data_IF_560200621785
#
_entry.id   IF_560200621785
#
_cell.length_a   1.000
_cell.length_b   1.000
_cell.length_c   1.000
_cell.angle_alpha   90.00
_cell.angle_beta   90.00
_cell.angle_gamma   90.00
#
_symmetry.space_group_name_H-M   'P 1'
#
loop_
_entity.id
_entity.type
_entity.pdbx_description
1 polymer ?
#
# COMPACT_ATOMS: atom_id res chain seq x y z
N UNK A 1 52.63 3.37 20.91
CA UNK A 1 53.03 2.17 19.90
C UNK A 1 51.55 2.45 19.49
N UNK A 2 51.52 2.94 17.59
CA UNK A 2 49.65 3.09 17.30
C UNK A 2 49.28 4.24 17.14
N UNK A 3 49.49 4.85 16.65
CA UNK A 3 49.43 5.92 15.98
C UNK A 3 49.96 6.39 14.27
N UNK A 4 50.54 5.65 13.74
CA UNK A 4 51.29 5.83 12.34
C UNK A 4 50.54 5.09 10.90
N UNK A 5 49.14 4.50 11.28
CA UNK A 5 48.09 3.66 10.66
C UNK A 5 47.45 4.12 10.23
N UNK A 6 46.18 5.34 10.48
CA UNK A 6 45.41 5.95 10.11
C UNK A 6 45.36 6.45 9.25
N UNK A 7 46.40 7.76 9.13
CA UNK A 7 46.69 8.67 8.29
C UNK A 7 47.91 8.09 6.83
N UNK A 8 47.73 6.92 6.45
CA UNK A 8 48.10 6.27 5.52
C UNK A 8 47.00 5.80 4.46
N UNK A 9 45.46 5.86 5.12
CA UNK A 9 44.81 5.36 3.74
C UNK A 9 44.01 6.66 3.43
N UNK A 10 43.74 7.73 3.55
CA UNK A 10 43.31 8.81 3.64
C UNK A 10 44.49 9.75 2.25
N UNK A 11 45.67 9.80 1.98
CA UNK A 11 47.06 9.55 1.31
C UNK A 11 46.46 10.09 -0.06
N UNK A 12 45.76 9.15 -0.57
CA UNK A 12 45.43 9.53 -2.31
C UNK A 12 43.72 9.45 -2.45
N UNK A 13 43.36 10.33 -3.00
CA UNK A 13 42.26 10.36 -3.50
C UNK A 13 41.03 9.19 -3.60
N UNK A 14 41.85 8.35 -4.89
CA UNK A 14 41.18 7.24 -5.46
C UNK A 14 40.87 6.24 -3.94
N UNK A 15 41.92 5.71 -2.99
CA UNK A 15 41.71 5.15 -1.40
C UNK A 15 40.28 5.61 -0.42
N UNK A 16 39.91 7.25 -0.71
CA UNK A 16 39.17 7.93 0.43
C UNK A 16 38.00 7.55 -0.61
N UNK A 17 37.73 7.48 -1.78
CA UNK A 17 36.43 7.10 -2.47
C UNK A 17 36.22 5.87 -2.70
N UNK A 18 37.10 4.63 -2.27
CA UNK A 18 36.78 3.15 -2.24
C UNK A 18 36.40 3.02 -0.65
N UNK A 19 37.17 3.67 0.11
CA UNK A 19 36.58 3.54 1.49
C UNK A 19 35.28 4.06 2.13
N UNK A 20 35.13 4.95 1.80
CA UNK A 20 33.64 5.84 1.55
C UNK A 20 32.38 5.35 0.92
N UNK A 21 32.65 4.41 -0.06
CA UNK A 21 31.94 3.05 -0.92
C UNK A 21 31.58 2.01 0.26
N UNK A 22 32.88 1.82 0.60
CA UNK A 22 32.74 0.54 1.28
C UNK A 22 32.11 0.57 2.74
N UNK A 23 31.95 1.85 3.31
CA UNK A 23 31.49 1.79 4.97
C UNK A 23 30.09 1.95 4.22
N UNK A 24 30.03 2.75 3.59
CA UNK A 24 28.55 3.08 3.33
C UNK A 24 27.78 1.72 2.87
N UNK A 25 28.20 0.66 2.16
CA UNK A 25 27.55 -0.40 2.09
C UNK A 25 27.87 -1.34 2.93
N UNK A 26 28.95 -1.57 3.85
CA UNK A 26 28.50 -2.23 5.04
C UNK A 26 27.46 -1.70 6.12
N UNK A 27 27.62 -0.33 6.19
CA UNK A 27 26.29 0.29 7.06
C UNK A 27 25.30 -0.16 6.54
N UNK A 28 24.66 -0.15 5.58
CA UNK A 28 23.36 -0.03 4.97
C UNK A 28 23.23 -2.14 5.01
N UNK A 29 24.33 -2.39 5.21
CA UNK A 29 23.75 -4.06 5.39
C UNK A 29 23.71 -4.18 7.21
N UNK A 30 24.45 -3.35 8.06
CA UNK A 30 23.95 -3.48 9.39
C UNK A 30 22.62 -3.20 9.59
N UNK A 31 22.39 -1.87 9.04
CA UNK A 31 21.08 -1.37 8.83
C UNK A 31 19.87 -2.67 8.68
N UNK A 32 19.83 -2.89 7.89
CA UNK A 32 19.14 -4.07 7.38
C UNK A 32 19.06 -4.99 8.45
N UNK A 33 20.29 -5.57 9.19
CA UNK A 33 20.85 -6.96 10.35
C UNK A 33 20.00 -6.38 11.63
N UNK A 34 20.03 -4.85 11.87
CA UNK A 34 19.43 -4.53 13.47
C UNK A 34 18.21 -4.70 13.57
N UNK A 35 17.36 -4.27 12.80
CA UNK A 35 15.89 -4.40 12.59
C UNK A 35 15.41 -4.98 11.33
N UNK A 36 15.24 -5.77 10.81
CA UNK A 36 14.64 -6.75 9.56
C UNK A 36 13.08 -5.94 9.45
N UNK A 37 12.29 -6.19 10.69
CA UNK A 37 11.08 -6.33 10.59
C UNK A 37 10.65 -4.88 10.39
N UNK A 38 11.01 -3.74 11.18
CA UNK A 38 10.74 -2.43 11.00
C UNK A 38 11.18 -1.69 9.67
N UNK A 39 12.39 -2.50 8.93
CA UNK A 39 12.56 -1.94 7.33
C UNK A 39 11.26 -2.47 6.39
N UNK A 40 10.92 -3.56 6.89
CA UNK A 40 9.42 -4.21 6.22
C UNK A 40 8.48 -3.40 6.44
N UNK A 41 8.43 -3.07 7.64
CA UNK A 41 7.15 -2.05 7.58
C UNK A 41 7.33 -0.90 7.30
N UNK A 42 8.28 -0.08 7.30
CA UNK A 42 8.45 1.00 6.62
C UNK A 42 7.98 1.04 5.33
N UNK A 43 8.52 0.33 4.50
CA UNK A 43 8.59 -0.64 3.14
C UNK A 43 6.86 -0.31 3.14
N UNK A 44 6.44 -1.19 3.34
CA UNK A 44 4.70 -1.35 3.41
C UNK A 44 4.26 0.11 3.22
N UNK A 45 4.27 0.62 4.71
CA UNK A 45 3.89 2.03 4.80
C UNK A 45 3.81 3.27 3.74
N UNK A 46 5.09 3.08 3.32
CA UNK A 46 5.66 3.71 2.30
C UNK A 46 4.60 3.79 0.89
N UNK A 47 4.40 2.10 0.48
CA UNK A 47 3.75 1.90 -0.43
C UNK A 47 2.02 2.08 -0.34
N UNK A 48 1.61 1.70 0.43
CA UNK A 48 0.76 2.56 1.11
C UNK A 48 0.41 3.86 0.58
N UNK A 49 0.70 4.90 1.15
CA UNK A 49 0.96 6.21 1.18
C UNK A 49 0.94 6.43 -0.18
N UNK A 50 2.01 5.77 -1.21
CA UNK A 50 2.27 6.01 -2.10
C UNK A 50 0.53 5.57 -3.27
N UNK A 51 0.30 4.49 -3.12
CA UNK A 51 -0.89 4.02 -3.49
C UNK A 51 -1.81 4.82 -3.38
N UNK A 52 -2.57 5.38 -2.00
CA UNK A 52 -3.46 6.10 -1.98
C UNK A 52 -3.28 7.52 -2.42
N UNK A 53 -1.55 8.12 -2.85
CA UNK A 53 -1.68 9.44 -3.18
C UNK A 53 -1.82 8.98 -4.79
N UNK A 54 -1.69 7.97 -5.28
CA UNK A 54 -1.96 7.76 -6.67
C UNK A 54 -3.33 7.58 -7.07
N UNK A 55 -3.84 6.71 -6.33
CA UNK A 55 -5.25 6.79 -6.42
C UNK A 55 -6.25 8.04 -6.74
N UNK A 56 -6.08 8.73 -5.22
CA UNK A 56 -6.48 10.26 -5.19
C UNK A 56 -6.80 10.93 -6.76
N UNK A 57 -5.28 10.97 -7.13
CA UNK A 57 -4.94 11.55 -7.75
C UNK A 57 -5.56 11.19 -9.27
N UNK A 58 -5.66 9.94 -9.63
CA UNK A 58 -6.77 9.45 -10.73
C UNK A 58 -8.00 9.67 -10.22
N UNK A 59 -8.91 9.78 -9.06
CA UNK A 59 -10.34 10.19 -8.88
C UNK A 59 -10.13 11.21 -9.01
N UNK A 60 -9.34 11.95 -8.36
CA UNK A 60 -9.43 14.06 -8.93
C UNK A 60 -9.06 14.02 -10.46
N UNK A 61 -8.45 13.42 -11.47
CA UNK A 61 -9.00 13.32 -12.68
C UNK A 61 -10.24 13.21 -13.42
N UNK A 62 -10.75 12.00 -12.83
CA UNK A 62 -12.05 11.17 -12.92
C UNK A 62 -12.77 12.34 -12.69
N UNK A 63 -13.16 13.00 -11.48
CA UNK A 63 -14.46 14.05 -11.02
C UNK A 63 -14.11 14.90 -12.01
N UNK A 64 -12.81 15.53 -12.68
CA UNK A 64 -12.82 16.50 -13.80
C UNK A 64 -12.96 16.27 -15.18
N UNK A 65 -12.86 15.32 -15.29
CA UNK A 65 -12.31 14.66 -16.64
C UNK A 65 -14.02 14.20 -17.54
N UNK A 66 -14.41 13.16 -16.62
CA UNK A 66 -15.24 12.01 -16.76
C UNK A 66 -16.17 11.98 -15.79
N UNK A 67 -17.09 12.95 -14.78
CA UNK A 67 -17.66 12.47 -13.53
C UNK A 67 -18.56 11.05 -13.97
N UNK A 68 -19.14 11.03 -15.27
CA UNK A 68 -20.41 9.66 -15.21
C UNK A 68 -20.03 8.59 -15.39
N UNK A 69 -18.07 8.24 -15.04
CA UNK A 69 -17.34 7.12 -14.72
C UNK A 69 -16.82 6.53 -13.59
N UNK A 70 -18.33 7.59 -12.59
CA UNK A 70 -17.76 7.37 -11.08
C UNK A 70 -19.47 6.59 -11.05
N UNK A 71 -19.32 5.60 -10.82
CA UNK A 71 -20.49 4.43 -10.46
C UNK A 71 -20.46 4.11 -9.17
N UNK A 72 -20.32 4.47 -7.76
CA UNK A 72 -20.41 4.70 -7.19
C UNK A 72 -21.79 4.62 -5.90
N UNK A 73 -22.10 4.05 -5.39
CA UNK A 73 -23.69 4.40 -4.48
C UNK A 73 -23.35 4.71 -3.53
N UNK A 74 -24.12 5.37 -2.52
CA UNK A 74 -23.91 6.87 -1.54
C UNK A 74 -24.52 5.08 -0.32
N UNK A 75 -23.55 5.64 0.95
CA UNK A 75 -23.44 4.66 2.26
C UNK A 75 -23.28 3.20 1.81
N UNK A 76 -22.09 3.18 0.76
CA UNK A 76 -21.48 2.12 0.46
C UNK A 76 -20.23 2.05 0.81
N UNK A 77 -19.51 1.39 1.31
CA UNK A 77 -18.27 1.46 1.91
C UNK A 77 -17.54 0.07 0.75
N UNK A 78 -16.90 0.41 0.61
CA UNK A 78 -15.88 -0.39 -0.94
C UNK A 78 -14.37 -0.90 -0.09
N UNK A 79 -14.48 -1.70 -0.43
CA UNK A 79 -13.03 -2.39 0.31
C UNK A 79 -12.26 -3.70 -0.80
N UNK A 80 -10.51 -3.01 -0.73
CA UNK A 80 -10.16 -3.42 -1.74
C UNK A 80 -9.91 -5.36 -0.98
N UNK A 81 -10.51 -6.21 -0.23
CA UNK A 81 -10.85 -6.99 -0.15
C UNK A 81 -11.31 -8.15 -0.86
N UNK A 82 -11.16 -9.03 -1.27
CA UNK A 82 -12.01 -9.62 -2.20
C UNK A 82 -12.76 -10.82 -1.18
N UNK A 83 -14.15 -11.16 -1.54
CA UNK A 83 -15.27 -12.28 -1.20
C UNK A 83 -15.72 -11.77 -2.22
N UNK A 84 -16.66 -13.72 -2.14
CA UNK A 84 -17.50 -14.28 -2.95
C UNK A 84 -18.81 -13.61 -2.70
N UNK A 85 -19.02 -13.07 -1.64
CA UNK A 85 -20.14 -12.90 -1.15
C UNK A 85 -19.94 -11.19 -0.90
N UNK A 86 -21.10 -10.56 -1.72
CA UNK A 86 -20.51 -8.77 -1.97
C UNK A 86 -20.42 -8.33 -0.91
N UNK A 87 -21.71 -8.54 0.31
CA UNK A 87 -21.56 -8.10 1.67
C UNK A 87 -20.42 -8.13 2.75
N UNK A 88 -19.71 -8.90 2.35
CA UNK A 88 -18.15 -8.75 3.00
C UNK A 88 -18.06 -9.92 4.49
N UNK A 89 -19.28 -10.86 4.17
CA UNK A 89 -19.35 -11.75 5.40
C UNK A 89 -18.30 -12.44 5.58
N UNK A 90 -16.95 -13.22 4.94
CA UNK A 90 -16.14 -13.66 5.38
C UNK A 90 -15.49 -12.88 6.20
N UNK A 91 -14.85 -11.39 6.09
CA UNK A 91 -14.32 -10.38 6.51
C UNK A 91 -14.98 -9.40 7.65
N UNK A 92 -16.32 -9.45 7.83
CA UNK A 92 -17.41 -9.54 8.89
C UNK A 92 -16.77 -10.21 9.89
N UNK A 93 -17.17 -11.62 10.03
CA UNK A 93 -16.53 -12.27 10.77
C UNK A 93 -15.27 -12.51 11.33
N UNK A 94 -13.97 -11.90 9.97
CA UNK A 94 -12.75 -11.67 10.63
C UNK A 94 -12.21 -10.16 11.46
N UNK A 95 -13.13 -9.10 11.99
CA UNK A 95 -12.87 -8.09 12.33
C UNK A 95 -12.95 -6.92 11.20
N UNK A 96 -13.92 -6.93 10.11
CA UNK A 96 -13.93 -5.63 9.70
C UNK A 96 -14.93 -4.79 11.05
N UNK A 97 -14.33 -3.76 10.89
CA UNK A 97 -15.52 -2.76 12.35
C UNK A 97 -16.93 -2.94 11.81
N UNK A 98 -17.52 -2.96 12.88
CA UNK A 98 -19.12 -2.51 13.05
C UNK A 98 -19.18 -1.15 12.51
N UNK A 99 -20.42 -1.21 11.30
CA UNK A 99 -20.40 0.42 10.76
C UNK A 99 -21.65 0.92 11.35
N UNK A 100 -22.06 2.07 11.40
CA UNK A 100 -23.06 2.95 11.43
C UNK A 100 -24.30 2.18 10.88
N UNK A 101 -25.07 2.97 11.36
CA UNK A 101 -26.75 2.17 10.36
C UNK A 101 -27.14 3.07 9.37
N UNK A 102 -27.53 1.88 8.31
CA UNK A 102 -27.44 2.23 7.10
C UNK A 102 -26.44 2.17 6.43
N UNK A 103 -25.43 2.20 6.72
CA UNK A 103 -24.00 1.82 5.64
C UNK A 103 -23.75 0.29 5.76
N UNK A 104 -23.42 -0.20 4.31
CA UNK A 104 -22.85 -1.29 4.09
C UNK A 104 -21.45 -1.67 3.68
N UNK A 105 -20.88 -2.44 3.69
CA UNK A 105 -20.37 -3.22 3.14
C UNK A 105 -20.28 -3.66 1.69
N UNK A 106 -19.44 -3.45 0.93
CA UNK A 106 -18.85 -4.12 -0.79
C UNK A 106 -17.86 -4.65 -0.70
N UNK A 107 -17.75 -5.67 -1.11
CA UNK A 107 -16.51 -6.60 -1.61
C UNK A 107 -16.86 -6.90 -3.35
N UNK A 108 -15.93 -7.25 -4.04
CA UNK A 108 -15.86 -8.11 -5.11
C UNK A 108 -15.11 -9.08 -5.40
N UNK A 109 -14.92 -10.30 -6.43
CA UNK A 109 -14.47 -11.44 -6.18
C UNK A 109 -12.97 -11.26 -6.50
N UNK A 110 -12.33 -12.20 -6.20
CA UNK A 110 -10.92 -12.39 -6.67
C UNK A 110 -10.59 -11.85 -8.17
N UNK A 111 -11.53 -12.30 -9.29
CA UNK A 111 -11.09 -12.13 -10.20
C UNK A 111 -11.84 -10.90 -11.00
N UNK A 112 -12.14 -9.81 -9.84
CA UNK A 112 -12.71 -8.43 -10.53
C UNK A 112 -12.12 -7.67 -9.02
N UNK A 113 -12.07 -7.74 -8.00
CA UNK A 113 -11.76 -6.70 -7.34
C UNK A 113 -10.60 -5.62 -7.92
N UNK A 114 -9.53 -5.64 -8.26
CA UNK A 114 -8.75 -5.63 -9.22
C UNK A 114 -8.57 -4.45 -10.63
N UNK A 115 -9.70 -4.90 -10.85
CA UNK A 115 -10.29 -3.98 -12.24
C UNK A 115 -10.21 -2.94 -12.06
N UNK A 116 -9.84 -1.85 -13.13
CA UNK A 116 -10.03 -0.67 -13.16
C UNK A 116 -11.24 -0.13 -13.78
N UNK A 117 -11.92 -0.97 -14.40
CA UNK A 117 -13.27 -0.57 -15.32
C UNK A 117 -14.43 -0.38 -14.40
N UNK A 118 -14.48 -0.32 -13.41
CA UNK A 118 -15.49 0.03 -12.18
C UNK A 118 -16.28 -0.75 -11.74
N UNK A 119 -15.33 -2.35 -12.20
CA UNK A 119 -16.50 -3.55 -11.55
C UNK A 119 -15.35 -4.01 -10.54
N UNK A 120 -14.39 -3.20 -10.23
CA UNK A 120 -13.17 -3.34 -9.19
C UNK A 120 -13.96 -3.15 -7.48
N UNK A 121 -12.79 -2.80 -7.20
CA UNK A 121 -13.39 -2.71 -5.54
C UNK A 121 -13.40 -1.25 -5.66
N UNK A 122 -12.74 -0.25 -6.37
CA UNK A 122 -13.46 0.78 -6.34
C UNK A 122 -14.04 1.17 -7.40
N UNK A 123 -14.91 1.50 -7.35
CA UNK A 123 -16.58 1.58 -8.58
C UNK A 123 -16.29 2.66 -9.47
N UNK A 124 -15.28 2.72 -9.59
CA UNK A 124 -14.70 3.78 -10.82
C UNK A 124 -14.64 3.17 -12.04
N UNK A 125 -14.78 3.89 -13.31
CA UNK A 125 -14.37 3.06 -14.43
C UNK A 125 -13.06 4.44 -15.18
N UNK A 126 -11.85 3.80 -14.62
CA UNK A 126 -10.85 4.76 -14.71
C UNK A 126 -10.32 4.40 -16.20
N UNK A 127 -11.17 3.69 -16.89
CA UNK A 127 -10.56 3.52 -18.23
C UNK A 127 -10.77 4.51 -19.36
N UNK A 128 -11.58 5.82 -18.75
CA UNK A 128 -12.03 6.63 -19.01
C UNK A 128 -11.17 7.59 -19.28
N UNK A 129 -10.04 7.31 -18.44
CA UNK A 129 -8.54 8.39 -18.51
C UNK A 129 -7.47 7.66 -19.77
N UNK A 130 -8.01 6.73 -20.71
CA UNK A 130 -7.20 5.92 -22.07
C UNK A 130 -5.61 5.79 -21.10
N UNK A 131 -4.83 6.32 -22.00
CA UNK A 131 -3.05 5.99 -21.79
C UNK A 131 -2.78 6.48 -19.86
N UNK A 132 -3.49 7.39 -19.56
CA UNK A 132 -3.55 7.86 -18.29
C UNK A 132 -3.82 6.68 -16.90
N UNK A 133 -5.09 5.68 -17.61
CA UNK A 133 -5.71 5.22 -16.59
C UNK A 133 -4.60 4.61 -15.60
N UNK A 134 -4.40 3.99 -14.31
CA UNK A 134 -3.89 2.87 -13.83
C UNK A 134 -4.16 1.39 -14.49
N UNK A 135 -3.31 0.90 -14.79
CA UNK A 135 -3.17 -0.69 -15.39
C UNK A 135 -4.37 -1.53 -14.72
N UNK A 136 -4.29 -1.04 -13.00
CA UNK A 136 -4.88 -2.23 -12.08
C UNK A 136 -4.92 -1.33 -10.84
N UNK A 137 -6.73 -1.53 -9.90
CA UNK A 137 -6.63 -0.99 -8.56
C UNK A 137 -5.56 -1.69 -7.57
N UNK A 138 -4.91 -0.66 -6.46
CA UNK A 138 -4.13 -1.10 -5.68
C UNK A 138 -4.73 -1.92 -4.73
N UNK A 139 -4.07 -2.59 -3.94
CA UNK A 139 -4.14 -3.59 -3.05
C UNK A 139 -2.69 -3.59 -1.52
N UNK A 140 -3.48 -2.94 -0.27
CA UNK A 140 -3.07 -3.22 0.68
C UNK A 140 -1.59 -4.49 1.02
N UNK A 141 -0.24 -4.39 0.41
CA UNK A 141 0.76 -4.71 0.63
C UNK A 141 0.53 -6.44 1.62
N UNK A 142 -0.12 -6.43 2.76
CA UNK A 142 -0.67 -7.48 3.54
C UNK A 142 -2.50 -8.17 3.03
N UNK A 143 -2.48 -7.27 1.97
CA UNK A 143 -4.45 -7.86 1.53
C UNK A 143 -3.74 -9.85 1.45
N UNK A 144 -4.56 -10.17 2.29
CA UNK A 144 -4.47 -11.86 1.91
C UNK A 144 -3.56 -12.58 3.90
N UNK A 145 -3.03 -12.24 4.09
CA UNK A 145 -2.19 -12.13 5.16
C UNK A 145 -2.77 -11.87 6.55
N UNK A 146 -3.14 -12.69 7.64
CA UNK A 146 -3.30 -12.75 9.20
C UNK A 146 -1.77 -11.91 9.44
N UNK A 147 -2.21 -10.39 9.53
CA UNK A 147 -1.64 -9.91 10.64
C UNK A 147 -1.93 -10.10 11.84
N UNK A 148 -0.75 -9.27 13.27
CA UNK A 148 -1.31 -9.82 14.37
C UNK A 148 -0.61 -8.59 14.63
N UNK A 149 -1.85 -7.83 15.64
CA UNK A 149 -1.69 -6.76 16.33
C UNK A 149 -0.23 -6.69 17.21
N UNK A 150 0.74 -5.91 16.91
CA UNK A 150 2.21 -6.29 17.80
C UNK A 150 1.63 -6.06 19.74
N UNK A 151 0.27 -4.94 20.04
CA UNK A 151 0.35 -4.84 21.16
C UNK A 151 -0.64 -5.44 21.78
N UNK A 152 -1.87 -5.80 21.21
CA UNK A 152 -3.23 -6.35 21.69
C UNK A 152 -3.17 -8.15 21.15
N UNK A 153 -2.18 -8.62 19.93
CA UNK A 153 -2.70 -9.90 19.87
C UNK A 153 -3.18 -10.15 18.55
N UNK A 154 -4.49 -9.07 18.43
CA UNK A 154 -5.70 -9.70 17.58
C UNK A 154 -5.17 -9.29 16.38
N UNK A 155 -6.04 -10.45 15.36
CA UNK A 155 -5.88 -10.28 14.18
C UNK A 155 -6.05 -9.74 13.55
N UNK A 156 -5.12 -8.50 13.05
CA UNK A 156 -5.28 -7.38 12.05
C UNK A 156 -5.43 -7.67 10.31
N UNK A 157 -6.68 -7.44 9.86
CA UNK A 157 -6.84 -7.04 8.57
C UNK A 157 -6.58 -5.85 7.64
N UNK A 158 -5.63 -6.31 6.98
CA UNK A 158 -5.09 -4.14 6.43
C UNK A 158 -5.72 -4.73 4.69
N UNK A 159 -6.33 -2.88 4.63
CA UNK A 159 -6.87 -3.31 3.26
C UNK A 159 -7.58 -1.65 2.72
N UNK A 160 -7.51 -1.29 1.85
CA UNK A 160 -8.23 -0.17 1.41
C UNK A 160 -9.63 0.44 1.66
N UNK A 161 -10.30 1.64 1.40
CA UNK A 161 -11.60 1.44 1.74
C UNK A 161 -12.03 2.73 0.82
N UNK A 162 -12.73 2.82 0.29
CA UNK A 162 -13.23 3.96 -0.73
C UNK A 162 -14.65 4.29 -0.14
N UNK A 163 -15.06 5.68 0.10
CA UNK A 163 -16.87 5.97 0.69
C UNK A 163 -16.76 7.07 -0.17
N UNK A 164 -18.28 6.85 -0.81
CA UNK A 164 -18.91 8.26 -1.88
C UNK A 164 -20.22 8.62 -1.07
N UNK A 165 -19.62 9.86 -0.83
CA UNK A 165 -20.43 11.23 0.05
C UNK A 165 -20.36 12.56 -0.64
#
# INVERSE_FOLDING_TARGET
MSDSQETSLFKSPKRIIITVISVGLISLLFAVAINPVEFVRFHRDRKRTQDLKSLSSFISQIEEKAPEAIKAESKIIYTSLPDNDPDCSKWLKKGLPEIASGYKYRCQTESDYLKNDGSGWVPIDFTALGSEAPYKLVKDPQNGKKGRDPDSGEKVVFYYQYLFG
#
